data_IF_704652947326
#
_entry.id   IF_704652947326
#
_cell.length_a   1.000
_cell.length_b   1.000
_cell.length_c   1.000
_cell.angle_alpha   90.00
_cell.angle_beta   90.00
_cell.angle_gamma   90.00
#
_symmetry.space_group_name_H-M   'P 1'
#
loop_
_entity.id
_entity.type
_entity.pdbx_description
1 polymer ?
#
# COMPACT_ATOMS: atom_id res chain seq x y z
N UNK A 1 -5.14 -25.22 2.42
CA UNK A 1 -5.74 -23.77 2.13
C UNK A 1 -4.08 -22.66 2.35
N UNK A 2 -3.97 -21.68 1.28
CA UNK A 2 -2.75 -20.98 1.64
C UNK A 2 -2.22 -20.55 2.84
N UNK A 3 -1.10 -20.76 3.24
CA UNK A 3 -0.72 -20.49 4.20
C UNK A 3 0.16 -18.71 3.93
N UNK A 4 0.13 -18.01 5.31
CA UNK A 4 -0.36 -16.81 4.83
C UNK A 4 1.45 -15.90 4.17
N UNK A 5 2.33 -16.58 3.54
CA UNK A 5 3.40 -15.91 2.62
C UNK A 5 2.82 -15.97 1.38
N UNK A 6 1.95 -16.53 0.77
CA UNK A 6 0.95 -16.58 -0.88
C UNK A 6 0.57 -15.41 -1.31
N UNK A 7 0.72 -13.82 -0.45
CA UNK A 7 -0.09 -13.19 -1.27
C UNK A 7 1.08 -12.16 -0.99
N UNK A 8 2.14 -12.12 -0.11
CA UNK A 8 3.56 -11.44 -0.17
C UNK A 8 4.40 -11.20 -0.96
N UNK A 9 5.26 -10.46 -2.33
CA UNK A 9 6.07 -10.66 -3.06
C UNK A 9 7.22 -9.80 -2.66
N UNK A 10 8.59 -10.89 -2.15
CA UNK A 10 9.53 -10.14 -1.85
C UNK A 10 10.60 -9.59 -3.26
N UNK A 11 10.50 -8.22 -3.52
CA UNK A 11 11.45 -7.63 -4.85
C UNK A 11 12.14 -6.47 -4.95
N UNK A 12 13.41 -7.52 -4.98
CA UNK A 12 14.75 -6.63 -4.73
C UNK A 12 15.19 -5.86 -5.37
N UNK A 13 14.86 -4.62 -6.17
CA UNK A 13 14.82 -3.60 -6.96
C UNK A 13 14.13 -3.50 -8.26
N UNK A 14 14.80 -3.28 -8.93
CA UNK A 14 13.79 -2.57 -10.56
C UNK A 14 13.86 -3.46 -11.30
N UNK A 15 14.75 -5.07 -11.39
CA UNK A 15 14.59 -5.82 -12.23
C UNK A 15 13.63 -6.93 -12.08
N UNK A 16 13.28 -7.33 -10.59
CA UNK A 16 12.38 -8.02 -10.66
C UNK A 16 12.59 -8.64 -9.21
N UNK A 17 12.24 -10.51 -9.12
CA UNK A 17 11.22 -10.57 -9.93
C UNK A 17 9.91 -10.19 -10.32
N UNK A 18 9.55 -9.92 -11.22
CA UNK A 18 8.00 -9.09 -11.92
C UNK A 18 7.23 -10.66 -12.02
N UNK A 19 7.40 -11.60 -12.46
CA UNK A 19 6.59 -12.87 -12.67
C UNK A 19 5.54 -12.83 -11.46
N UNK A 20 6.31 -13.28 -10.17
CA UNK A 20 5.30 -13.16 -9.30
C UNK A 20 4.08 -12.28 -8.69
N UNK A 21 4.53 -10.89 -8.80
CA UNK A 21 3.19 -9.85 -8.83
C UNK A 21 2.68 -9.92 -10.10
N UNK A 22 2.99 -9.91 -11.11
CA UNK A 22 1.99 -10.23 -12.25
C UNK A 22 0.96 -11.49 -12.42
N UNK A 23 1.25 -12.73 -11.32
CA UNK A 23 0.46 -13.96 -10.95
C UNK A 23 -0.48 -13.63 -10.42
N UNK A 24 -0.02 -12.96 -9.20
CA UNK A 24 -1.12 -12.56 -8.01
C UNK A 24 -2.08 -11.72 -8.63
N UNK A 25 -1.69 -10.40 -9.47
CA UNK A 25 -2.82 -9.72 -10.28
C UNK A 25 -3.37 -10.51 -11.07
N UNK A 26 -3.02 -11.38 -11.99
CA UNK A 26 -3.83 -12.13 -12.63
C UNK A 26 -4.90 -13.05 -12.22
N UNK A 27 -4.41 -13.68 -11.04
CA UNK A 27 -5.04 -14.87 -10.18
C UNK A 27 -5.95 -14.36 -9.39
N UNK A 28 -5.70 -12.70 -8.93
CA UNK A 28 -6.20 -12.52 -7.63
C UNK A 28 -6.68 -10.91 -7.99
N UNK A 29 -6.51 -10.01 -9.39
CA UNK A 29 -6.89 -8.93 -9.53
C UNK A 29 -5.77 -8.26 -8.76
N UNK A 30 -5.20 -8.91 -7.54
CA UNK A 30 -4.58 -7.92 -6.61
C UNK A 30 -3.32 -8.22 -6.38
N UNK A 31 -2.15 -7.68 -5.88
CA UNK A 31 -0.69 -7.94 -5.31
C UNK A 31 -0.22 -7.01 -4.12
N UNK A 32 0.71 -7.45 -3.40
CA UNK A 32 1.27 -7.09 -2.66
C UNK A 32 2.37 -7.46 -2.56
N UNK A 33 3.63 -6.25 -2.32
CA UNK A 33 4.71 -6.17 -2.53
C UNK A 33 5.76 -5.82 -1.73
N UNK A 34 6.97 -6.31 -1.18
CA UNK A 34 7.79 -5.53 -0.45
C UNK A 34 9.09 -5.32 -0.91
N UNK A 35 10.08 -4.60 -0.49
CA UNK A 35 11.47 -4.15 -1.21
C UNK A 35 12.05 -3.85 0.14
N UNK A 36 13.64 -3.82 0.14
CA UNK A 36 14.33 -3.03 1.11
C UNK A 36 14.69 -1.87 0.71
N UNK A 37 15.02 -0.99 1.78
CA UNK A 37 14.85 0.65 1.25
C UNK A 37 16.68 0.47 0.37
N UNK A 38 17.81 -0.20 0.72
CA UNK A 38 19.16 -0.64 -0.01
C UNK A 38 19.01 -0.73 -1.97
N UNK A 39 18.00 -1.77 -1.75
CA UNK A 39 17.58 -2.67 -2.87
C UNK A 39 16.98 -1.75 -4.25
N UNK A 40 16.79 -0.40 -3.42
CA UNK A 40 15.63 0.28 -4.51
C UNK A 40 16.07 1.81 -4.14
N UNK A 41 17.46 2.12 -3.68
CA UNK A 41 17.83 3.45 -4.00
C UNK A 41 18.85 3.38 -4.93
N UNK A 42 18.42 4.39 -6.15
CA UNK A 42 19.73 4.56 -6.77
C UNK A 42 20.79 4.80 -6.48
N UNK A 43 21.57 4.36 -7.29
CA UNK A 43 23.31 4.79 -6.88
C UNK A 43 23.29 6.45 -7.48
N UNK A 44 23.19 7.53 -6.75
CA UNK A 44 23.26 8.82 -6.65
C UNK A 44 23.31 9.44 -8.22
N UNK A 45 22.08 9.43 -7.96
CA UNK A 45 20.95 10.03 -9.35
C UNK A 45 21.33 11.46 -9.90
N UNK A 46 21.97 11.39 -10.99
CA UNK A 46 21.88 13.18 -11.66
C UNK A 46 20.17 13.45 -11.36
N UNK A 47 20.42 14.69 -11.78
CA UNK A 47 18.76 16.18 -11.72
C UNK A 47 18.07 15.61 -12.95
N UNK A 48 18.79 15.00 -13.92
CA UNK A 48 17.39 14.28 -14.64
C UNK A 48 17.16 13.39 -14.74
N UNK A 49 17.96 11.98 -14.12
CA UNK A 49 17.91 10.89 -13.17
C UNK A 49 16.44 11.36 -12.03
N UNK A 50 16.91 11.94 -11.42
CA UNK A 50 15.43 12.43 -10.25
C UNK A 50 14.29 13.06 -10.90
N UNK A 51 14.39 14.20 -11.65
CA UNK A 51 13.47 14.27 -12.57
C UNK A 51 12.10 13.43 -13.55
N UNK A 52 13.06 12.06 -13.83
CA UNK A 52 12.46 10.92 -14.23
C UNK A 52 11.83 10.08 -13.37
N UNK A 53 12.69 9.61 -12.17
CA UNK A 53 12.67 8.88 -10.98
C UNK A 53 11.00 9.12 -10.13
N UNK A 54 11.16 10.75 -10.03
CA UNK A 54 10.44 11.18 -8.85
C UNK A 54 8.97 12.27 -9.82
N UNK A 55 9.39 12.47 -11.16
CA UNK A 55 8.11 13.41 -11.69
C UNK A 55 7.69 14.62 -10.91
N UNK A 56 6.29 14.52 -10.61
CA UNK A 56 5.51 15.27 -9.75
C UNK A 56 6.03 15.48 -8.48
N UNK A 57 6.84 14.31 -7.79
CA UNK A 57 6.91 13.91 -6.48
C UNK A 57 8.55 14.52 -6.13
N UNK A 58 9.22 15.54 -7.35
CA UNK A 58 10.62 15.99 -7.31
C UNK A 58 10.02 17.27 -6.28
N UNK A 59 9.41 17.91 -6.51
CA UNK A 59 9.60 19.19 -5.37
C UNK A 59 8.98 18.72 -3.70
N UNK A 60 8.36 17.90 -3.39
CA UNK A 60 8.77 16.91 -2.28
C UNK A 60 10.31 16.55 -1.60
N UNK A 61 10.82 15.82 -2.94
CA UNK A 61 12.02 15.66 -2.27
C UNK A 61 12.96 16.54 -2.08
N UNK A 62 13.04 17.73 -2.86
CA UNK A 62 14.22 18.66 -2.66
C UNK A 62 13.86 19.62 -1.66
N UNK A 63 12.77 19.28 -0.92
CA UNK A 63 12.39 20.19 0.57
C UNK A 63 12.81 19.28 1.98
N UNK A 64 13.30 18.13 1.62
CA UNK A 64 13.00 17.13 3.00
C UNK A 64 15.18 17.67 3.32
N UNK A 65 15.31 17.95 4.05
CA UNK A 65 16.78 18.77 4.53
C UNK A 65 17.51 17.58 4.88
N UNK A 66 16.76 16.31 5.25
CA UNK A 66 17.20 15.25 6.07
C UNK A 66 18.21 14.29 4.95
N UNK A 67 19.30 13.86 4.78
CA UNK A 67 19.66 13.00 4.16
C UNK A 67 19.26 11.63 4.14
N UNK A 68 19.12 10.62 5.33
CA UNK A 68 18.20 9.70 5.56
C UNK A 68 16.74 9.83 4.95
N UNK A 69 16.13 11.30 5.23
CA UNK A 69 14.89 10.59 4.99
C UNK A 69 14.64 11.34 3.20
N UNK A 70 15.58 11.67 2.36
CA UNK A 70 15.86 11.66 0.87
C UNK A 70 15.89 10.60 0.51
N UNK A 71 17.16 9.55 0.85
CA UNK A 71 17.30 8.81 0.66
C UNK A 71 16.24 7.37 0.64
N UNK A 72 15.23 7.57 1.64
CA UNK A 72 14.26 6.63 2.29
C UNK A 72 13.37 6.77 1.27
N UNK A 73 12.39 8.28 1.20
CA UNK A 73 11.87 9.01 0.01
C UNK A 73 11.63 8.59 -1.42
N UNK A 74 13.28 8.40 -2.16
CA UNK A 74 13.85 8.02 -3.43
C UNK A 74 13.54 6.83 -3.71
N UNK A 75 13.74 5.85 -2.58
CA UNK A 75 13.67 4.40 -2.74
C UNK A 75 12.05 3.97 -2.63
N UNK A 76 11.13 4.17 -1.58
CA UNK A 76 9.95 4.15 -1.29
C UNK A 76 9.30 4.78 -2.90
N UNK A 77 9.37 5.93 -3.65
CA UNK A 77 8.78 6.50 -4.69
C UNK A 77 9.15 5.38 -5.80
N UNK A 78 10.23 4.77 -6.08
CA UNK A 78 11.05 4.47 -7.24
C UNK A 78 10.28 3.03 -7.05
N UNK A 79 10.70 1.79 -6.24
CA UNK A 79 10.15 1.22 -5.64
C UNK A 79 8.15 0.99 -6.34
N UNK A 80 7.32 2.14 -5.48
CA UNK A 80 5.86 2.35 -5.41
C UNK A 80 5.66 2.51 -7.11
N UNK A 81 6.30 3.11 -7.77
CA UNK A 81 6.37 3.28 -9.27
C UNK A 81 6.73 2.09 -10.45
N UNK A 82 7.72 1.48 -9.88
CA UNK A 82 7.86 0.02 -10.35
C UNK A 82 6.50 -0.94 -10.25
N UNK A 83 6.22 -1.18 -8.95
CA UNK A 83 4.86 -2.06 -8.87
C UNK A 83 3.74 -1.10 -9.84
N UNK A 84 3.38 -0.03 -9.46
CA UNK A 84 2.25 0.11 -10.41
C UNK A 84 2.49 0.38 -11.80
N UNK A 85 3.62 0.32 -12.56
CA UNK A 85 4.26 0.30 -13.62
C UNK A 85 3.73 -1.60 -14.14
N UNK A 86 4.44 -2.23 -13.11
CA UNK A 86 3.92 -3.60 -13.51
C UNK A 86 2.72 -3.65 -13.59
N UNK A 87 1.90 -3.22 -12.30
CA UNK A 87 0.27 -3.31 -12.91
C UNK A 87 -0.72 -2.93 -13.86
N UNK A 88 0.22 -1.77 -14.97
CA UNK A 88 -0.19 -1.27 -15.64
C UNK A 88 0.52 -1.80 -17.07
N UNK A 89 0.94 -2.68 -16.85
CA UNK A 89 2.25 -3.29 -18.19
C UNK A 89 2.89 -2.26 -19.19
N UNK A 90 3.50 -0.82 -18.06
CA UNK A 90 3.96 -0.01 -18.89
C UNK A 90 5.44 0.03 -18.24
N UNK A 91 5.79 1.49 -19.15
CA UNK A 91 7.37 1.76 -18.20
C UNK A 91 7.33 2.44 -17.34
N UNK A 92 7.82 2.23 -16.35
CA UNK A 92 7.76 2.76 -14.62
C UNK A 92 7.61 4.25 -15.29
N UNK A 93 8.60 5.35 -16.17
CA UNK A 93 8.36 6.82 -16.50
C UNK A 93 7.19 7.64 -16.96
N UNK A 94 6.26 6.60 -17.11
CA UNK A 94 4.82 6.83 -18.30
C UNK A 94 4.20 6.85 -17.10
N UNK A 95 4.19 6.50 -15.82
CA UNK A 95 3.43 6.07 -14.52
C UNK A 95 3.45 7.68 -13.55
N UNK A 96 2.52 8.46 -13.97
CA UNK A 96 1.84 8.94 -13.18
C UNK A 96 1.16 9.69 -11.70
N UNK A 97 1.67 8.86 -10.74
CA UNK A 97 0.96 9.13 -9.02
C UNK A 97 0.92 10.64 -8.61
N UNK A 98 -0.70 10.67 -8.53
CA UNK A 98 -0.80 11.99 -7.83
C UNK A 98 -1.51 11.23 -5.97
N UNK A 99 -1.58 12.37 -5.06
CA UNK A 99 -2.00 12.15 -4.19
C UNK A 99 -3.01 12.74 -3.87
N UNK A 100 -3.87 12.05 -2.82
CA UNK A 100 -5.52 12.91 -2.43
C UNK A 100 -4.75 14.18 -1.56
N UNK A 101 -5.44 15.10 -0.83
CA UNK A 101 -5.01 15.82 -0.04
C UNK A 101 -4.96 14.97 1.36
N UNK A 102 -5.57 14.04 1.58
CA UNK A 102 -5.24 12.87 2.71
C UNK A 102 -3.93 11.94 2.49
N UNK A 103 -3.09 12.23 1.63
CA UNK A 103 -1.87 11.27 1.50
C UNK A 103 -2.45 10.17 0.55
N UNK A 104 -3.60 9.58 0.44
CA UNK A 104 -3.97 8.39 -0.22
C UNK A 104 -3.16 9.10 -1.95
N UNK A 105 -2.66 7.73 -2.07
CA UNK A 105 -1.84 7.92 -3.63
C UNK A 105 -3.17 7.54 -4.93
N UNK A 106 -2.99 8.15 -5.97
CA UNK A 106 -3.87 7.74 -7.23
C UNK A 106 -3.00 7.46 -8.62
N UNK A 107 -3.44 6.57 -9.26
CA UNK A 107 -3.24 6.66 -10.67
C UNK A 107 -4.06 7.43 -11.71
N UNK A 108 -3.25 8.68 -12.07
CA UNK A 108 -4.03 9.57 -13.40
C UNK A 108 -3.74 8.68 -14.48
N UNK A 109 -5.22 9.06 -14.94
CA UNK A 109 -5.45 8.39 -16.39
C UNK A 109 -5.76 6.91 -15.55
N UNK A 110 -5.75 5.99 -14.54
CA UNK A 110 -6.62 5.02 -14.34
C UNK A 110 -7.23 4.85 -12.95
N UNK A 111 -8.38 5.23 -13.46
CA UNK A 111 -9.55 5.57 -12.46
C UNK A 111 -9.88 4.10 -11.77
N UNK A 112 -9.58 2.78 -12.32
CA UNK A 112 -10.50 1.92 -11.79
C UNK A 112 -9.07 1.11 -10.97
N UNK A 113 -7.36 1.59 -10.90
CA UNK A 113 -6.35 0.83 -10.46
C UNK A 113 -6.29 1.58 -8.99
N UNK A 114 -6.60 0.58 -8.01
CA UNK A 114 -6.74 1.04 -6.33
C UNK A 114 -4.62 0.51 -5.61
N UNK A 115 -4.29 1.35 -5.13
CA UNK A 115 -3.03 1.72 -4.82
C UNK A 115 -2.72 1.98 -3.09
N UNK A 116 -2.04 1.38 -2.96
CA UNK A 116 -1.19 1.77 -1.62
C UNK A 116 -0.04 1.65 -0.82
N UNK A 117 0.38 2.17 -0.28
CA UNK A 117 1.88 2.53 0.46
C UNK A 117 2.47 2.71 2.16
N UNK A 118 3.16 1.79 2.57
CA UNK A 118 3.39 2.07 3.76
C UNK A 118 4.97 1.94 3.74
N UNK A 119 5.79 2.07 4.82
CA UNK A 119 7.07 1.89 5.12
C UNK A 119 7.20 1.86 6.59
N UNK A 120 7.95 1.68 7.41
CA UNK A 120 9.03 0.81 8.43
C UNK A 120 10.39 0.74 8.51
N UNK A 121 11.04 1.57 9.12
CA UNK A 121 12.41 2.06 9.36
C UNK A 121 13.01 1.77 7.07
N UNK A 122 13.59 0.39 7.25
CA UNK A 122 14.42 0.41 5.57
C UNK A 122 13.44 -0.83 5.29
N UNK A 123 11.72 -0.92 5.62
CA UNK A 123 11.08 -2.06 4.80
C UNK A 123 9.94 -1.06 3.92
N UNK A 124 9.93 -1.21 3.04
CA UNK A 124 8.63 -0.57 2.14
C UNK A 124 7.70 -1.73 1.70
N UNK A 125 6.53 -1.25 1.59
CA UNK A 125 5.31 -2.17 1.38
C UNK A 125 4.08 -1.41 0.59
N UNK A 126 4.01 -2.15 -1.11
CA UNK A 126 3.33 -1.71 -1.87
C UNK A 126 2.10 -2.65 -2.29
N UNK A 127 0.81 -2.10 -2.41
CA UNK A 127 -0.41 -2.90 -2.84
C UNK A 127 -1.01 -2.23 -4.00
N UNK A 128 -1.59 -3.29 -4.71
CA UNK A 128 -2.29 -3.13 -6.12
C UNK A 128 -3.42 -3.78 -6.21
N UNK A 129 -4.68 -3.15 -7.18
CA UNK A 129 -6.00 -3.73 -6.99
C UNK A 129 -6.46 -2.98 -8.35
N UNK A 130 -7.32 -4.09 -9.04
CA UNK A 130 -7.97 -3.89 -10.24
C UNK A 130 -9.33 -4.21 -9.82
N UNK A 131 -9.97 -4.86 -8.88
CA UNK A 131 -10.93 -5.38 -8.43
C UNK A 131 -11.67 -4.49 -7.17
N UNK A 132 -11.20 -3.60 -6.59
CA UNK A 132 -11.91 -3.00 -5.71
C UNK A 132 -10.86 -2.28 -4.49
N UNK A 133 -10.85 -1.61 -3.54
CA UNK A 133 -10.28 -1.04 -2.62
C UNK A 133 -9.70 -1.99 -1.88
N UNK A 134 -7.97 -1.66 -2.05
CA UNK A 134 -6.74 -1.67 -1.38
C UNK A 134 -6.03 -1.32 -0.11
N UNK A 135 -5.46 -1.75 1.02
CA UNK A 135 -4.57 -1.40 1.87
C UNK A 135 -3.63 -1.83 2.28
N UNK A 136 -2.07 -1.21 2.63
CA UNK A 136 -1.24 -1.94 3.14
C UNK A 136 -0.99 -1.55 4.53
N UNK A 137 -0.05 -2.20 5.20
CA UNK A 137 0.69 -1.03 6.62
C UNK A 137 1.42 -2.81 6.98
N UNK A 138 2.46 -1.86 7.33
CA UNK A 138 3.92 -2.50 7.94
C UNK A 138 4.37 -1.77 9.14
N UNK A 139 4.75 -2.28 10.26
CA UNK A 139 5.15 -1.74 11.52
C UNK A 139 6.19 -2.95 11.76
N UNK A 140 7.22 -2.67 12.85
CA UNK A 140 8.00 -3.50 13.68
C UNK A 140 7.84 -4.32 14.22
N UNK A 141 7.85 -5.44 14.24
CA UNK A 141 6.54 -6.20 15.01
C UNK A 141 7.72 -6.53 16.80
N UNK A 142 8.69 -5.95 16.82
CA UNK A 142 9.29 -5.44 18.37
C UNK A 142 8.85 -4.39 18.83
N UNK A 143 8.27 -3.09 18.35
CA UNK A 143 7.55 -2.03 18.26
C UNK A 143 7.33 -2.31 20.01
N UNK A 144 7.75 -1.46 21.69
CA UNK A 144 7.26 -1.76 22.58
C UNK A 144 6.06 -0.69 22.82
N UNK A 145 4.77 -1.37 22.67
CA UNK A 145 3.55 -0.77 22.75
C UNK A 145 2.54 -0.67 24.65
N UNK A 146 2.90 -2.29 24.71
CA UNK A 146 2.39 -2.20 26.01
C UNK A 146 2.90 -0.99 27.18
N UNK A 147 1.54 -0.97 27.68
CA UNK A 147 1.88 0.27 28.95
C UNK A 147 1.64 1.78 28.16
N UNK A 148 2.14 1.75 26.74
CA UNK A 148 1.96 3.54 26.22
C UNK A 148 0.64 3.70 26.19
N UNK A 149 -0.62 3.06 26.47
CA UNK A 149 -1.64 3.68 26.17
C UNK A 149 -2.65 3.79 24.93
N UNK A 150 -1.66 3.66 23.76
CA UNK A 150 -2.18 3.19 22.52
C UNK A 150 -3.15 2.34 22.37
N UNK A 151 -3.41 1.47 23.08
CA UNK A 151 -4.48 0.12 23.49
C UNK A 151 -5.71 0.74 24.02
N UNK A 152 -5.70 2.23 23.93
CA UNK A 152 -6.91 3.15 24.15
C UNK A 152 -7.52 3.34 23.39
N UNK A 153 -6.75 3.88 21.69
CA UNK A 153 -7.08 4.57 20.99
C UNK A 153 -7.18 3.65 19.80
N UNK A 154 -6.65 2.42 19.74
CA UNK A 154 -6.26 1.52 18.59
C UNK A 154 -7.74 0.44 19.09
N UNK A 155 -7.50 -0.45 19.99
CA UNK A 155 -8.68 -1.26 20.63
C UNK A 155 -9.49 -0.91 20.87
N UNK A 156 -10.34 -2.04 19.96
CA UNK A 156 -12.20 -1.74 20.48
C UNK A 156 -11.97 -2.37 22.16
N UNK A 157 -13.25 -2.36 23.00
CA UNK A 157 -13.29 -2.94 24.32
C UNK A 157 -13.23 -4.18 24.07
N UNK A 158 -13.36 -4.63 23.44
CA UNK A 158 -13.31 -6.34 23.64
C UNK A 158 -11.78 -6.69 23.63
N UNK A 159 -11.49 -6.26 22.17
CA UNK A 159 -9.87 -6.53 22.07
C UNK A 159 -9.30 -5.75 23.17
N UNK A 160 -9.42 -4.72 23.81
CA UNK A 160 -8.90 -4.63 25.27
C UNK A 160 -8.69 -5.95 26.46
N UNK A 161 -10.20 -6.14 26.49
CA UNK A 161 -10.22 -7.21 27.27
C UNK A 161 -9.33 -8.54 26.77
N UNK A 162 -9.12 -9.06 25.42
CA UNK A 162 -8.38 -9.55 24.88
C UNK A 162 -6.84 -9.83 25.05
N UNK A 163 -6.48 -8.46 24.91
CA UNK A 163 -4.92 -7.85 24.77
C UNK A 163 -4.54 -8.11 26.28
N UNK A 164 -5.53 -7.76 27.42
CA UNK A 164 -4.79 -7.71 28.72
C UNK A 164 -4.80 -9.62 29.18
N UNK A 165 -5.57 -10.15 28.89
CA UNK A 165 -5.50 -11.83 29.14
C UNK A 165 -4.51 -12.11 28.37
N UNK A 166 -3.64 -11.62 27.55
CA UNK A 166 -2.28 -12.38 26.84
C UNK A 166 -1.20 -11.76 28.01
N UNK A 167 -0.32 -13.09 27.92
CA UNK A 167 1.12 -12.90 28.93
C UNK A 167 1.75 -11.47 28.58
N UNK A 168 2.53 -10.37 29.21
CA UNK A 168 3.27 -9.04 28.81
C UNK A 168 3.80 -9.45 27.82
N UNK A 169 5.01 -10.51 27.24
CA UNK A 169 5.69 -10.29 26.40
C UNK A 169 5.16 -10.69 24.85
N UNK A 170 3.54 -11.13 24.95
CA UNK A 170 3.29 -11.47 23.86
C UNK A 170 1.87 -9.82 23.30
N UNK A 171 1.61 -8.77 24.73
CA UNK A 171 0.93 -7.69 24.57
C UNK A 171 1.38 -6.90 23.01
N UNK A 172 2.73 -6.76 23.07
CA UNK A 172 2.86 -5.41 22.56
C UNK A 172 2.75 -6.18 20.85
N UNK A 173 3.52 -6.95 20.71
CA UNK A 173 3.43 -7.87 19.37
C UNK A 173 1.47 -7.64 18.42
N UNK A 174 0.61 -8.09 19.72
CA UNK A 174 -0.46 -8.57 19.35
C UNK A 174 -0.98 -6.47 19.07
N UNK A 175 -0.62 -5.85 20.17
CA UNK A 175 -1.08 -4.70 19.65
C UNK A 175 -0.69 -3.64 18.33
N UNK A 176 0.76 -4.12 18.31
CA UNK A 176 1.16 -4.09 16.59
C UNK A 176 0.17 -4.87 15.65
N UNK A 177 -0.07 -5.87 15.37
CA UNK A 177 -1.08 -6.87 14.84
C UNK A 177 -2.15 -6.13 14.46
N UNK A 178 -2.99 -5.48 15.75
CA UNK A 178 -4.06 -4.54 15.71
C UNK A 178 -3.98 -3.56 15.01
N UNK A 179 -2.86 -2.76 15.17
CA UNK A 179 -3.02 -1.68 14.54
C UNK A 179 -2.69 -1.67 13.41
N UNK A 180 -1.47 -2.54 12.45
CA UNK A 180 -1.21 -2.40 11.44
C UNK A 180 -2.29 -2.83 10.44
N UNK A 181 -3.34 -3.88 11.11
CA UNK A 181 -4.04 -4.30 10.64
C UNK A 181 -5.26 -2.51 10.15
N UNK A 182 -5.75 -2.07 11.07
CA UNK A 182 -6.41 -1.30 11.34
C UNK A 182 -6.15 -0.20 10.27
N UNK A 183 -4.44 0.31 10.24
CA UNK A 183 -3.88 1.25 9.71
C UNK A 183 -4.24 0.84 7.93
N UNK A 184 -3.86 -0.15 7.46
CA UNK A 184 -3.96 -1.33 6.29
C UNK A 184 -5.95 -0.87 5.84
N UNK A 185 -6.21 -1.00 6.59
CA UNK A 185 -7.82 -1.03 6.65
C UNK A 185 -8.43 0.56 6.30
N UNK A 186 -8.07 1.56 7.00
CA UNK A 186 -8.29 3.03 7.11
C UNK A 186 -7.58 3.33 5.91
N UNK A 187 -6.13 2.83 5.26
CA UNK A 187 -5.76 2.99 3.81
C UNK A 187 -6.35 2.60 2.83
N UNK A 188 -7.04 1.68 2.73
CA UNK A 188 -8.23 1.19 1.83
C UNK A 188 -9.47 2.02 1.60
N UNK A 189 -9.72 2.08 2.77
CA UNK A 189 -10.96 3.21 2.47
C UNK A 189 -10.12 4.99 2.37
N UNK A 190 -9.31 4.95 3.01
CA UNK A 190 -8.32 6.67 2.27
C UNK A 190 -8.89 7.44 3.36
N UNK A 191 -9.11 7.11 4.28
CA UNK A 191 -9.75 7.58 5.57
C UNK A 191 -8.17 8.11 6.43
N UNK A 192 -7.11 7.51 6.11
CA UNK A 192 -5.69 7.34 7.28
C UNK A 192 -6.39 7.31 8.79
N UNK A 193 -5.23 8.34 9.52
CA UNK A 193 -5.06 8.19 10.81
C UNK A 193 -6.76 8.80 11.51
N UNK A 194 -7.34 9.50 10.62
CA UNK A 194 -9.17 10.34 10.95
C UNK A 194 -9.62 9.04 11.34
N UNK A 195 -9.93 7.10 10.90
CA UNK A 195 -10.70 6.51 11.39
C UNK A 195 -10.67 6.38 12.65
N UNK A 196 -11.65 6.27 13.38
CA UNK A 196 -11.68 5.75 14.75
C UNK A 196 -11.41 4.50 14.74
N UNK A 197 -10.52 4.04 15.14
CA UNK A 197 -9.72 2.41 14.85
C UNK A 197 -10.48 1.66 16.56
N UNK A 198 -10.98 2.66 17.62
CA UNK A 198 -11.52 1.58 18.27
C UNK A 198 -12.86 1.01 18.39
N UNK A 199 -13.49 1.97 16.64
CA UNK A 199 -15.08 1.60 16.83
C UNK A 199 -15.03 0.42 15.61
N UNK A 200 -13.65 0.06 15.18
CA UNK A 200 -12.92 -1.38 13.85
C UNK A 200 -13.03 -2.44 14.96
N UNK A 201 -13.34 -3.70 14.61
CA UNK A 201 -13.22 -4.56 15.46
C UNK A 201 -12.63 -6.06 14.55
N UNK A 202 -11.37 -6.51 15.21
CA UNK A 202 -11.06 -7.70 13.62
C UNK A 202 -11.06 -8.85 14.79
N UNK A 203 -11.51 -9.96 14.08
CA UNK A 203 -11.15 -11.81 14.38
C UNK A 203 -9.72 -11.77 15.05
N UNK A 204 -9.53 -12.86 16.02
CA UNK A 204 -8.15 -13.30 15.97
C UNK A 204 -6.92 -13.89 14.94
N UNK A 205 -8.24 -13.99 13.78
CA UNK A 205 -7.77 -14.76 11.99
C UNK A 205 -7.51 -13.32 11.44
N UNK A 206 -7.60 -12.34 11.85
CA UNK A 206 -7.37 -10.91 11.22
C UNK A 206 -8.52 -10.39 10.00
N UNK A 207 -9.60 -11.02 10.49
CA UNK A 207 -11.02 -10.79 9.37
C UNK A 207 -11.34 -9.83 10.17
N UNK A 208 -11.78 -8.71 9.02
CA UNK A 208 -12.69 -7.25 9.65
C UNK A 208 -13.87 -8.26 10.06
N UNK A 209 -14.48 -8.27 11.06
CA UNK A 209 -15.69 -8.95 11.83
C UNK A 209 -16.23 -7.48 12.04
N UNK A 210 -16.48 -6.18 12.45
CA UNK A 210 -17.37 -5.13 12.84
C UNK A 210 -17.47 -4.17 12.92
N UNK A 211 -18.04 -3.34 12.35
CA UNK A 211 -17.36 -1.41 12.72
C UNK A 211 -18.79 -0.74 13.43
N UNK A 212 -18.36 0.00 14.46
CA UNK A 212 -19.62 0.69 14.93
C UNK A 212 -20.13 1.59 14.53
N UNK A 213 -21.52 1.47 13.98
CA UNK A 213 -22.42 1.81 12.83
C UNK A 213 -22.65 3.65 13.56
N UNK A 214 -23.05 4.67 13.22
CA UNK A 214 -23.51 5.83 14.02
C UNK A 214 -25.00 5.96 14.83
N UNK A 215 -25.48 4.96 14.90
CA UNK A 215 -26.74 4.45 15.39
C UNK A 215 -26.30 3.64 17.19
N UNK A 216 -24.77 3.73 17.48
CA UNK A 216 -24.15 3.20 18.34
C UNK A 216 -23.82 1.44 18.20
N UNK A 217 -24.49 1.06 17.00
CA UNK A 217 -24.33 -0.49 17.37
C UNK A 217 -23.43 -1.17 16.57
N UNK A 218 -22.99 -2.06 16.49
CA UNK A 218 -22.27 -3.04 15.95
C UNK A 218 -22.38 -3.64 14.80
N UNK A 219 -21.81 -3.43 13.82
CA UNK A 219 -22.57 -3.81 12.28
C UNK A 219 -21.27 -5.00 11.73
N UNK A 220 -21.88 -6.16 10.84
CA UNK A 220 -20.98 -6.83 10.11
C UNK A 220 -19.46 -6.35 9.27
N UNK A 221 -18.37 -6.39 9.21
CA UNK A 221 -17.85 -6.08 8.00
C UNK A 221 -17.80 -6.90 6.61
N UNK A 222 -18.92 -6.91 5.94
CA UNK A 222 -18.66 -8.06 5.27
C UNK A 222 -17.87 -7.49 3.68
N UNK A 223 -17.21 -8.29 2.87
CA UNK A 223 -16.69 -8.19 1.61
C UNK A 223 -15.55 -7.33 1.35
N UNK A 224 -14.55 -7.91 2.58
CA UNK A 224 -13.20 -7.88 2.99
C UNK A 224 -12.60 -8.91 3.04
N UNK A 225 -11.22 -9.21 2.30
CA UNK A 225 -10.61 -9.94 2.98
C UNK A 225 -8.82 -9.13 3.38
N UNK A 226 -8.36 -9.99 4.19
CA UNK A 226 -7.61 -9.62 4.96
C UNK A 226 -6.59 -10.08 5.38
N UNK A 227 -5.13 -10.32 5.24
CA UNK A 227 -3.91 -11.07 5.75
C UNK A 227 -3.00 -10.09 6.73
N UNK A 228 -2.49 -10.95 7.49
CA UNK A 228 -1.20 -10.32 8.32
C UNK A 228 -0.04 -11.28 8.36
N UNK A 229 1.34 -10.89 8.32
CA UNK A 229 2.22 -12.20 7.95
C UNK A 229 3.36 -11.08 8.58
N UNK A 230 4.46 -12.15 9.71
CA UNK A 230 5.23 -11.44 10.06
C UNK A 230 7.09 -11.95 9.10
N UNK A 231 7.44 -10.97 8.77
CA UNK A 231 8.69 -11.00 7.86
C UNK A 231 10.05 -10.98 9.01
N UNK A 232 10.68 -12.13 9.16
CA UNK A 232 11.90 -12.49 9.64
C UNK A 232 12.69 -11.60 9.55
N UNK A 233 13.75 -11.50 10.31
CA UNK A 233 15.33 -11.25 9.88
C UNK A 233 15.54 -10.36 11.06
N UNK A 234 16.73 -9.76 10.87
CA UNK A 234 17.31 -9.11 11.78
C UNK A 234 16.77 -8.21 13.12
N UNK A 235 15.71 -8.04 12.63
CA UNK A 235 14.47 -6.93 12.80
C UNK A 235 12.97 -7.36 12.24
N UNK A 236 12.48 -8.04 13.14
CA UNK A 236 11.29 -8.73 12.36
C UNK A 236 10.00 -7.45 11.93
N UNK A 237 9.67 -7.65 11.06
CA UNK A 237 8.63 -6.46 10.60
C UNK A 237 7.02 -7.07 10.22
N UNK A 238 6.04 -6.95 10.93
CA UNK A 238 4.86 -7.32 10.66
C UNK A 238 3.74 -6.22 9.68
N UNK A 239 3.45 -6.95 8.51
CA UNK A 239 2.69 -6.69 7.41
C UNK A 239 1.35 -7.17 7.28
N UNK A 240 0.72 -5.98 7.22
CA UNK A 240 -0.98 -6.65 6.83
C UNK A 240 -1.43 -5.66 5.59
N UNK A 241 -2.59 -6.65 4.92
CA UNK A 241 -3.01 -5.84 3.53
C UNK A 241 -4.24 -6.45 3.53
N UNK A 242 -5.29 -5.28 3.70
CA UNK A 242 -6.90 -5.11 3.38
C UNK A 242 -7.03 -4.93 1.84
N UNK A 243 -8.17 -6.16 1.33
CA UNK A 243 -8.97 -5.51 -0.31
C UNK A 243 -9.97 -6.14 -0.47
N UNK A 244 -11.09 -5.59 -0.79
CA UNK A 244 -12.54 -5.97 -1.47
C UNK A 244 -12.46 -6.72 -1.99
N UNK A 245 -13.36 -7.27 -1.61
CA UNK A 245 -13.60 -9.09 -2.19
C UNK A 245 -14.35 -8.57 -3.19
N UNK A 246 -14.01 -9.04 -4.76
CA UNK A 246 -14.35 -8.98 -5.99
C UNK A 246 -15.78 -9.37 -5.74
N UNK A 247 -17.06 -8.77 -5.74
CA UNK A 247 -18.17 -9.16 -6.07
C UNK A 247 -18.59 -10.55 -7.35
N UNK A 248 -18.61 -11.87 -6.81
CA UNK A 248 -18.90 -12.12 -8.33
C UNK A 248 -19.97 -11.72 -9.30
N UNK A 249 -19.39 -11.26 -10.04
CA UNK A 249 -19.81 -10.19 -11.26
C UNK A 249 -21.13 -11.34 -11.88
N UNK A 250 -21.91 -11.36 -11.74
CA UNK A 250 -23.30 -12.16 -12.52
C UNK A 250 -22.99 -11.83 -14.12
N UNK A 251 -22.69 -12.85 -14.49
CA UNK A 251 -22.01 -13.18 -16.14
C UNK A 251 -22.10 -12.13 -17.08
N UNK A 252 -20.92 -11.29 -16.94
CA UNK A 252 -20.93 -10.43 -18.51
C UNK A 252 -19.51 -10.38 -18.39
N UNK A 253 -19.28 -11.04 -19.56
CA UNK A 253 -18.00 -11.28 -20.38
C UNK A 253 -17.38 -9.85 -20.68
N UNK A 254 -16.21 -9.10 -20.07
CA UNK A 254 -15.62 -8.53 -20.61
C UNK A 254 -14.49 -8.68 -21.23
N UNK A 255 -13.62 -9.60 -22.24
CA UNK A 255 -11.93 -9.49 -22.61
C UNK A 255 -11.91 -8.02 -22.64
N UNK A 256 -10.47 -7.46 -22.63
CA UNK A 256 -10.54 -6.32 -23.08
C UNK A 256 -9.81 -5.59 -24.49
N UNK A 257 -10.95 -4.87 -24.71
CA UNK A 257 -10.28 -4.44 -26.51
C UNK A 257 -8.85 -4.02 -26.32
N UNK A 258 -8.21 -4.17 -27.36
CA UNK A 258 -6.76 -3.65 -27.47
C UNK A 258 -6.18 -2.89 -27.39
N UNK A 259 -7.28 -1.69 -27.73
CA UNK A 259 -7.26 -0.21 -27.63
C UNK A 259 -6.91 0.58 -26.81
N UNK A 260 -7.48 0.13 -25.49
CA UNK A 260 -6.84 0.76 -23.81
C UNK A 260 -5.63 1.20 -23.95
N UNK A 261 -4.62 0.72 -24.29
CA UNK A 261 -3.33 0.48 -24.37
C UNK A 261 -2.56 1.88 -25.24
N UNK A 262 -3.14 1.96 -26.54
CA UNK A 262 -2.81 3.26 -27.38
C UNK A 262 -3.12 4.16 -27.13
N UNK A 263 -4.86 4.74 -26.21
CA UNK A 263 -4.85 5.99 -25.96
C UNK A 263 -3.61 6.61 -24.88
N UNK A 264 -3.12 6.24 -24.16
CA UNK A 264 -2.13 6.28 -22.79
C UNK A 264 -1.03 6.78 -23.29
N UNK A 265 -0.51 6.33 -24.87
CA UNK A 265 0.58 6.59 -25.56
C UNK A 265 0.87 7.54 -26.59
N UNK A 266 -0.49 8.39 -26.89
CA UNK A 266 -0.99 9.24 -27.76
C UNK A 266 -1.50 10.73 -27.41
N UNK A 267 -1.44 11.25 -25.92
CA UNK A 267 -1.68 11.95 -25.53
C UNK A 267 -0.61 13.09 -24.73
N UNK A 268 0.70 11.98 -24.97
CA UNK A 268 1.99 12.81 -24.62
C UNK A 268 2.70 13.61 -25.72
N UNK A 269 2.34 13.71 -26.90
CA UNK A 269 3.27 13.63 -27.68
C UNK A 269 2.95 15.11 -28.67
N UNK A 270 1.47 15.77 -27.93
CA UNK A 270 1.17 16.54 -28.57
C UNK A 270 1.20 17.76 -28.48
N UNK A 271 2.35 18.53 -27.00
CA UNK A 271 2.47 19.48 -26.35
C UNK A 271 3.36 20.09 -26.06
N UNK A 272 4.29 19.83 -26.94
CA UNK A 272 5.99 20.36 -27.33
C UNK A 272 6.46 21.08 -28.98
N UNK A 273 5.42 21.33 -29.44
CA UNK A 273 5.69 22.35 -30.88
C UNK A 273 4.62 23.57 -30.83
N UNK A 274 4.62 24.33 -30.02
CA UNK A 274 3.88 25.71 -30.74
C UNK A 274 4.63 26.74 -30.21
N UNK A 275 5.56 28.18 -30.96
CA UNK A 275 5.63 29.00 -30.35
C UNK A 275 7.53 28.70 -29.95
N UNK A 276 7.95 29.49 -30.92
CA UNK A 276 8.97 30.80 -31.25
C UNK A 276 9.24 30.93 -32.70
N UNK A 277 8.70 31.80 -33.06
CA UNK A 277 9.26 32.30 -34.33
C UNK A 277 9.02 33.78 -34.51
N UNK A 278 10.44 34.63 -34.30
CA UNK A 278 10.71 35.75 -34.02
C UNK A 278 9.83 36.93 -35.34
N UNK A 279 9.63 38.18 -35.44
CA UNK A 279 10.90 38.89 -35.20
C UNK A 279 11.57 39.55 -34.51
#
# INVERSE_FOLDING_TARGET
MPTASDGLVHVPGPVGPWFPVRESLRRYGTAVAYGWELEWLPPCPDETELRGLLGGQLPRYLELTHHRARERYLASRVFFRHIVAVALSAPPESVDIGYMPHGRPYVRGCGELEVSLSHSGPLQVAAVSRVGRIGVDAEAADRPLDGSGWDQSVCTPQERVLLASLPPEHRSAELVRMWTLKEAYSKAMGQGMRYPFERLGFSRSGVPERSLGEDGDWHPLEGWNCATTLLEGARPYRVSWVHQRREAAGTASAGWPAEAVLMALSHGSLRRQARWRAP
#
